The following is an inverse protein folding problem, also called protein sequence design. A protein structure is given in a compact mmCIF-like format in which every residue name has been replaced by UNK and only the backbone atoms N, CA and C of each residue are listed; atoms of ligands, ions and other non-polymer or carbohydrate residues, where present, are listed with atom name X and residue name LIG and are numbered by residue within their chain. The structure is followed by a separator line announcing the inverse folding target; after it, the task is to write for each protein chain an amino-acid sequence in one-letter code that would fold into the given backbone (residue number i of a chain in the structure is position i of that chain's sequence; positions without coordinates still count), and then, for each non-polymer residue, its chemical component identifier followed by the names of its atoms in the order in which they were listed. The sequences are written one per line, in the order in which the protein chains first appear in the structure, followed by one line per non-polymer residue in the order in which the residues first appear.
data_IF_887835034253
#
_entry.id   IF_887835034253
#
_cell.length_a   1.000
_cell.length_b   1.000
_cell.length_c   1.000
_cell.angle_alpha   90.00
_cell.angle_beta   90.00
_cell.angle_gamma   90.00
#
_symmetry.space_group_name_H-M   'P 1'
#
loop_
_entity.id
_entity.type
_entity.pdbx_description
1 polymer ?
#
# COMPACT_ATOMS: atom_id res chain seq x y z
N UNK A 1 6.25 -19.70 -57.79
CA UNK A 1 6.71 -19.52 -56.42
C UNK A 1 7.01 -18.50 -56.02
N UNK A 2 7.55 -17.30 -56.31
CA UNK A 2 7.73 -15.60 -55.71
C UNK A 2 7.00 -15.34 -54.93
N UNK A 3 5.56 -15.27 -56.06
CA UNK A 3 4.72 -14.66 -55.04
C UNK A 3 4.01 -14.93 -54.17
N UNK A 4 3.95 -16.79 -54.11
CA UNK A 4 3.72 -16.94 -52.41
C UNK A 4 5.04 -16.78 -51.45
N UNK A 5 5.89 -16.61 -51.87
CA UNK A 5 6.89 -16.26 -50.83
C UNK A 5 6.78 -14.83 -50.16
N UNK A 6 6.43 -14.08 -50.96
CA UNK A 6 6.09 -12.39 -50.99
C UNK A 6 4.32 -12.64 -49.84
N UNK A 7 3.77 -13.33 -49.83
CA UNK A 7 2.61 -13.11 -49.36
C UNK A 7 2.52 -13.86 -48.00
N UNK A 8 3.32 -14.82 -47.90
CA UNK A 8 3.71 -15.13 -46.55
C UNK A 8 4.46 -14.62 -45.70
N UNK A 9 5.57 -14.03 -46.26
CA UNK A 9 6.12 -12.91 -45.59
C UNK A 9 5.10 -11.78 -45.36
N UNK A 10 4.37 -10.96 -45.77
CA UNK A 10 3.72 -9.50 -45.57
C UNK A 10 2.64 -10.59 -44.59
N UNK A 11 1.91 -11.68 -44.76
CA UNK A 11 1.44 -12.20 -43.56
C UNK A 11 1.49 -12.33 -42.69
N UNK A 12 3.09 -12.92 -42.07
CA UNK A 12 3.68 -12.64 -40.80
C UNK A 12 4.00 -11.48 -40.66
N UNK A 13 4.23 -10.86 -41.29
CA UNK A 13 4.60 -9.33 -40.53
C UNK A 13 3.42 -9.07 -40.31
N UNK A 14 2.19 -8.80 -40.86
CA UNK A 14 1.34 -8.39 -40.45
C UNK A 14 0.41 -8.95 -38.96
N UNK A 15 0.61 -10.62 -39.09
CA UNK A 15 0.25 -11.17 -37.86
C UNK A 15 0.93 -10.79 -36.43
N UNK A 16 2.42 -10.34 -36.79
CA UNK A 16 3.36 -9.99 -35.54
C UNK A 16 2.99 -8.60 -34.93
N UNK A 17 2.54 -8.10 -36.19
CA UNK A 17 2.11 -6.47 -35.31
C UNK A 17 0.77 -6.27 -34.77
N UNK A 18 -0.11 -7.11 -35.71
CA UNK A 18 -1.45 -7.31 -34.33
C UNK A 18 -1.34 -8.05 -33.33
N UNK A 19 -0.88 -9.09 -33.26
CA UNK A 19 -0.32 -9.85 -32.05
C UNK A 19 0.46 -9.06 -30.84
N UNK A 20 1.46 -8.21 -31.22
CA UNK A 20 1.75 -7.41 -30.35
C UNK A 20 1.52 -5.94 -30.17
N UNK A 21 0.48 -5.29 -30.89
CA UNK A 21 -0.55 -4.29 -30.39
C UNK A 21 -1.47 -4.86 -29.63
N UNK A 22 -2.07 -6.39 -29.53
CA UNK A 22 -2.96 -6.99 -28.84
C UNK A 22 -2.27 -7.09 -27.40
N UNK A 23 -0.80 -7.48 -27.26
CA UNK A 23 -0.37 -7.93 -26.42
C UNK A 23 -0.20 -6.49 -25.72
N UNK A 24 -0.02 -5.70 -26.69
CA UNK A 24 0.54 -3.94 -25.28
C UNK A 24 -0.75 -3.79 -24.79
N UNK A 25 -1.91 -3.53 -25.28
CA UNK A 25 -3.38 -3.46 -25.25
C UNK A 25 -3.63 -3.60 -23.61
N UNK A 26 -3.22 -5.58 -23.93
CA UNK A 26 -3.82 -6.03 -22.91
C UNK A 26 -3.06 -5.99 -21.55
N UNK A 27 -1.72 -6.02 -21.88
CA UNK A 27 -0.99 -5.29 -20.68
C UNK A 27 -1.44 -4.24 -19.92
N UNK A 28 -1.85 -3.18 -20.72
CA UNK A 28 -2.13 -1.97 -20.13
C UNK A 28 -3.32 -1.49 -19.54
N UNK A 29 -4.28 -2.40 -20.10
CA UNK A 29 -5.82 -2.80 -19.23
C UNK A 29 -5.21 -3.26 -18.30
N UNK A 30 -4.74 -4.32 -17.98
CA UNK A 30 -4.36 -5.24 -16.73
C UNK A 30 -3.69 -4.53 -15.58
N UNK A 31 -2.38 -3.88 -16.46
CA UNK A 31 -1.60 -2.62 -15.42
C UNK A 31 -2.52 -1.63 -14.65
N UNK A 32 -3.41 -0.89 -15.21
CA UNK A 32 -4.25 -0.09 -15.19
C UNK A 32 -5.45 -0.51 -14.02
N UNK A 33 -6.41 -1.91 -14.49
CA UNK A 33 -7.06 -1.85 -13.32
C UNK A 33 -6.53 -2.37 -12.41
N UNK A 34 -5.31 -2.98 -11.89
CA UNK A 34 -4.77 -3.65 -10.96
C UNK A 34 -4.46 -2.25 -10.09
N UNK A 35 -4.03 -1.57 -10.53
CA UNK A 35 -3.06 -0.31 -9.90
C UNK A 35 -4.53 0.47 -9.60
N UNK A 36 -5.35 1.21 -9.78
CA UNK A 36 -6.24 1.96 -9.55
C UNK A 36 -7.22 1.55 -8.69
N UNK A 37 -7.13 0.13 -8.63
CA UNK A 37 -8.40 -1.23 -8.13
C UNK A 37 -7.41 -1.54 -6.59
N UNK A 38 -6.36 -1.66 -6.48
CA UNK A 38 -5.70 -1.55 -5.23
C UNK A 38 -5.35 -0.43 -3.97
N UNK A 39 -5.02 0.68 -4.61
CA UNK A 39 -4.55 1.80 -4.31
C UNK A 39 -5.46 3.07 -4.07
N UNK A 40 -5.26 3.85 -2.41
CA UNK A 40 -5.93 5.04 -3.05
C UNK A 40 -5.48 6.42 -3.91
N UNK A 41 -6.03 6.86 -4.60
CA UNK A 41 -5.50 7.61 -5.73
C UNK A 41 -5.10 9.08 -5.22
N UNK A 42 -5.32 9.30 -4.23
CA UNK A 42 -4.90 10.69 -3.29
C UNK A 42 -4.34 9.63 -1.91
N UNK A 43 -3.09 10.01 -1.32
CA UNK A 43 -2.87 9.72 0.28
C UNK A 43 -2.30 11.29 1.13
N UNK A 44 -3.27 11.20 2.37
CA UNK A 44 -2.70 12.69 2.60
C UNK A 44 -1.84 11.96 4.25
N UNK A 45 -0.93 12.81 3.92
CA UNK A 45 0.29 12.19 5.28
C UNK A 45 0.61 13.62 5.94
N UNK A 46 1.14 13.47 7.31
CA UNK A 46 1.46 14.43 7.95
C UNK A 46 2.41 14.80 6.97
N UNK A 47 2.86 16.33 7.34
CA UNK A 47 4.31 16.87 6.89
C UNK A 47 5.59 16.59 7.15
N UNK A 48 6.30 16.24 6.66
CA UNK A 48 7.66 15.43 7.20
C UNK A 48 8.47 16.64 7.62
N UNK A 49 9.33 16.89 8.51
CA UNK A 49 9.64 18.46 9.13
C UNK A 49 11.44 17.70 8.61
N UNK A 50 11.50 18.52 7.50
CA UNK A 50 12.89 18.64 7.43
C UNK A 50 13.60 19.35 8.29
N UNK A 51 14.78 18.44 8.95
CA UNK A 51 15.46 19.20 9.91
C UNK A 51 15.97 20.64 9.22
N UNK A 52 15.96 22.08 9.84
CA UNK A 52 16.05 23.01 9.15
C UNK A 52 17.36 23.30 10.25
N UNK A 53 18.45 24.02 9.44
CA UNK A 53 19.35 25.01 10.15
C UNK A 53 18.69 26.30 11.13
N UNK A 54 19.25 25.83 12.03
CA UNK A 54 18.44 27.12 13.32
C UNK A 54 19.36 28.55 12.92
N UNK A 55 20.86 28.37 12.82
CA UNK A 55 21.57 29.14 12.45
C UNK A 55 22.06 29.32 11.19
N UNK A 56 21.68 30.68 10.18
CA UNK A 56 22.29 30.92 8.81
C UNK A 56 23.68 31.49 8.96
N UNK A 57 24.59 30.89 8.99
CA UNK A 57 25.96 31.55 8.88
C UNK A 57 26.23 32.73 7.94
N UNK A 58 26.91 33.75 8.70
CA UNK A 58 27.31 35.17 8.04
C UNK A 58 28.80 34.97 7.69
N UNK A 59 28.47 35.57 5.84
CA UNK A 59 30.31 35.14 5.29
C UNK A 59 31.31 35.39 5.96
N UNK A 60 31.13 35.72 7.92
CA UNK A 60 32.84 35.78 7.82
C UNK A 60 32.60 34.41 9.49
N UNK A 61 31.83 33.42 9.23
CA UNK A 61 31.54 32.53 10.49
C UNK A 61 31.93 31.53 9.45
N UNK A 62 32.53 30.19 10.06
CA UNK A 62 32.33 28.88 9.63
C UNK A 62 31.59 28.45 11.12
N UNK A 63 30.22 28.08 10.44
CA UNK A 63 29.21 27.26 11.66
C UNK A 63 29.39 25.58 11.40
N UNK A 64 30.32 24.54 12.40
CA UNK A 64 29.95 23.33 12.38
C UNK A 64 28.10 23.13 12.78
N UNK A 65 27.89 22.97 12.11
CA UNK A 65 26.33 22.33 12.57
C UNK A 65 26.32 20.65 12.07
N UNK A 66 26.18 20.12 13.13
CA UNK A 66 25.78 18.61 13.47
C UNK A 66 24.16 18.35 13.16
N UNK A 67 23.70 18.09 12.15
CA UNK A 67 22.40 18.08 11.91
C UNK A 67 22.31 16.50 11.85
N UNK A 68 21.05 16.15 13.33
CA UNK A 68 20.68 15.03 13.35
C UNK A 68 19.51 14.39 12.78
N UNK A 69 18.98 13.80 12.03
CA UNK A 69 18.02 13.45 11.82
C UNK A 69 17.48 12.78 13.04
N UNK A 70 16.12 13.14 13.20
CA UNK A 70 14.99 13.14 14.06
C UNK A 70 14.77 11.89 13.94
N UNK A 71 14.55 11.04 15.22
CA UNK A 71 13.89 9.59 15.19
C UNK A 71 12.17 9.95 14.96
N UNK A 72 11.81 8.77 13.95
CA UNK A 72 10.85 8.69 12.99
C UNK A 72 10.25 8.22 14.12
N UNK A 73 8.99 9.22 14.92
CA UNK A 73 7.89 9.26 15.73
C UNK A 73 6.47 9.36 14.36
N UNK A 74 5.70 8.05 14.49
CA UNK A 74 4.68 7.84 14.13
C UNK A 74 3.81 9.31 14.22
N UNK A 75 3.56 9.94 13.50
CA UNK A 75 2.85 11.08 13.40
C UNK A 75 1.08 10.70 12.85
N UNK A 76 0.62 11.56 13.54
CA UNK A 76 -0.93 11.63 13.16
C UNK A 76 -0.90 12.83 12.11
N UNK A 77 -2.29 12.77 11.49
CA UNK A 77 -2.94 13.92 10.81
C UNK A 77 -3.42 15.17 11.64
N UNK A 78 -3.46 16.04 12.34
CA UNK A 78 -3.69 16.71 12.89
C UNK A 78 -5.33 17.11 12.72
N UNK A 79 -6.31 16.80 13.56
CA UNK A 79 -7.63 17.26 13.22
C UNK A 79 -8.09 16.11 11.71
N UNK A 80 -7.67 15.21 11.82
CA UNK A 80 -7.89 14.07 10.76
C UNK A 80 -9.31 14.19 10.17
N UNK A 81 -10.31 14.09 11.27
CA UNK A 81 -12.01 14.02 11.27
C UNK A 81 -12.28 15.37 10.22
N UNK A 82 -11.48 16.75 10.15
CA UNK A 82 -12.17 17.72 9.83
C UNK A 82 -11.40 17.53 8.22
N UNK A 83 -10.40 17.38 8.48
CA UNK A 83 -9.33 16.86 6.99
C UNK A 83 -10.58 15.81 6.55
N UNK A 84 -10.83 14.58 6.62
CA UNK A 84 -11.85 14.23 5.97
C UNK A 84 -13.34 14.65 5.77
N UNK A 85 -13.76 15.22 6.43
CA UNK A 85 -14.85 15.75 5.96
C UNK A 85 -14.40 16.66 5.05
N UNK A 86 -13.40 17.67 4.94
CA UNK A 86 -13.40 18.60 3.57
C UNK A 86 -13.12 17.98 2.54
N UNK A 87 -12.25 16.69 2.35
CA UNK A 87 -11.84 15.96 1.60
C UNK A 87 -12.69 15.17 0.69
N UNK A 88 -14.01 14.80 1.77
CA UNK A 88 -15.42 14.09 1.09
C UNK A 88 -15.91 15.39 0.32
N UNK A 89 -15.90 16.86 1.04
CA UNK A 89 -16.77 17.39 0.28
C UNK A 89 -16.43 18.43 -0.57
N UNK A 90 -15.04 17.39 -1.39
CA UNK A 90 -14.31 18.14 -2.78
C UNK A 90 -14.63 16.79 -3.86
N UNK A 91 -15.44 18.09 -4.64
CA UNK A 91 -15.14 17.66 -6.28
C UNK A 91 -14.41 16.67 -6.55
N UNK A 92 -15.69 15.42 -7.09
CA UNK A 92 -14.96 14.80 -7.76
C UNK A 92 -13.93 13.55 -6.66
N UNK A 93 -14.34 13.80 -5.49
CA UNK A 93 -13.82 12.62 -4.17
C UNK A 93 -15.09 11.48 -4.04
N UNK A 94 -14.93 10.15 -4.14
CA UNK A 94 -16.09 9.16 -4.35
C UNK A 94 -15.86 8.50 -2.82
N UNK A 95 -14.42 8.42 -2.20
CA UNK A 95 -14.41 7.55 -1.21
C UNK A 95 -13.67 8.21 -0.23
N UNK A 96 -13.69 8.21 1.11
CA UNK A 96 -12.40 8.71 1.81
C UNK A 96 -12.67 7.94 2.92
N UNK A 97 -11.04 6.84 3.33
CA UNK A 97 -10.77 6.26 4.81
C UNK A 97 -9.85 6.87 5.49
N UNK A 98 -9.83 7.04 6.59
CA UNK A 98 -8.91 7.18 7.82
C UNK A 98 -8.29 5.46 7.64
N UNK A 99 -6.84 5.99 8.04
CA UNK A 99 -5.84 4.70 7.78
C UNK A 99 -4.72 5.11 9.24
N UNK A 100 -4.91 4.04 10.06
CA UNK A 100 -3.68 3.58 11.28
C UNK A 100 -2.64 3.47 11.01
N UNK A 101 -1.23 3.26 10.28
CA UNK A 101 -0.43 2.76 10.17
C UNK A 101 1.15 2.94 10.93
N UNK A 102 1.88 1.69 11.21
CA UNK A 102 2.87 1.67 12.02
C UNK A 102 3.58 0.30 11.91
N UNK A 103 5.02 0.03 12.32
CA UNK A 103 5.81 -1.13 12.59
C UNK A 103 5.21 -2.11 13.15
N UNK A 104 5.03 -3.29 13.20
CA UNK A 104 4.86 -4.24 14.20
C UNK A 104 5.76 -5.53 13.97
N UNK A 105 5.25 -6.52 15.14
CA UNK A 105 6.38 -7.60 14.92
C UNK A 105 4.52 -8.88 15.16
N UNK A 106 4.58 -9.18 13.89
CA UNK A 106 4.29 -10.45 14.14
C UNK A 106 4.56 -11.77 14.55
N UNK A 107 4.38 -12.63 15.57
CA UNK A 107 4.41 -13.90 16.21
C UNK A 107 3.61 -15.00 15.92
N UNK A 108 4.58 -16.39 15.90
CA UNK A 108 3.79 -17.51 16.05
C UNK A 108 5.12 -18.86 16.22
N UNK A 109 4.63 -19.05 17.79
CA UNK A 109 5.48 -20.34 18.15
C UNK A 109 7.12 -18.92 18.18
N UNK A 110 8.25 -20.10 17.77
CA UNK A 110 9.33 -19.23 17.87
C UNK A 110 9.41 -18.51 16.23
N UNK A 111 8.29 -18.60 15.79
CA UNK A 111 8.55 -17.57 14.34
C UNK A 111 8.37 -15.98 14.36
N UNK A 112 9.10 -15.34 14.22
CA UNK A 112 8.70 -13.61 14.20
C UNK A 112 9.38 -12.78 12.91
N UNK A 113 8.15 -12.29 12.59
CA UNK A 113 8.10 -11.40 11.20
C UNK A 113 8.28 -10.01 11.49
N UNK A 114 8.76 -9.31 10.77
CA UNK A 114 8.50 -7.24 11.05
C UNK A 114 7.74 -6.87 9.99
N UNK A 115 6.57 -6.85 10.56
CA UNK A 115 5.42 -6.14 9.29
C UNK A 115 4.85 -4.91 9.44
N UNK A 116 3.94 -4.30 8.48
CA UNK A 116 3.40 -2.84 8.97
C UNK A 116 2.22 -3.27 9.45
N UNK A 117 1.67 -2.47 10.15
CA UNK A 117 0.11 -2.96 10.57
C UNK A 117 -0.86 -1.64 10.17
N UNK A 118 -1.93 -1.81 9.39
CA UNK A 118 -2.73 -1.29 8.90
C UNK A 118 -3.88 -1.30 9.86
N UNK A 119 -4.22 -0.45 10.30
CA UNK A 119 -6.02 -0.18 11.30
C UNK A 119 -6.60 0.80 10.10
N UNK A 120 -7.77 0.02 9.88
CA UNK A 120 -8.91 0.64 8.99
C UNK A 120 -10.19 1.11 9.17
N UNK A 121 -11.35 1.73 8.99
CA UNK A 121 -12.56 1.23 9.48
C UNK A 121 -12.79 0.22 8.19
N UNK A 122 -13.59 -0.68 7.84
CA UNK A 122 -13.98 -1.90 7.41
C UNK A 122 -14.79 -1.39 5.97
N UNK A 123 -15.94 -1.17 6.53
CA UNK A 123 -17.12 0.29 5.49
C UNK A 123 -16.36 0.90 4.64
N UNK A 124 -15.50 1.96 5.03
CA UNK A 124 -14.93 3.14 4.24
C UNK A 124 -13.62 2.71 3.80
N UNK A 125 -12.87 1.78 3.95
CA UNK A 125 -11.52 1.17 3.46
C UNK A 125 -12.47 0.29 2.30
N UNK A 126 -13.52 -0.17 2.23
CA UNK A 126 -13.97 -0.82 0.82
C UNK A 126 -14.45 -0.15 -0.22
N UNK A 127 -14.99 0.90 0.14
CA UNK A 127 -15.07 2.20 -0.66
C UNK A 127 -13.93 2.69 -1.52
N UNK A 128 -13.01 2.53 -0.66
CA UNK A 128 -11.59 3.19 -1.50
C UNK A 128 -10.70 2.08 -2.42
N UNK A 129 -10.84 1.18 -1.64
CA UNK A 129 -10.07 -0.16 -1.95
C UNK A 129 -10.59 -1.44 -2.20
N UNK A 130 -10.65 -2.08 -3.32
CA UNK A 130 -11.76 -3.45 -3.55
C UNK A 130 -10.75 -4.40 -2.78
N UNK A 131 -10.81 -4.72 -1.61
CA UNK A 131 -9.87 -5.51 -0.85
C UNK A 131 -10.70 -7.14 -1.16
N UNK A 132 -11.71 -7.21 -1.61
CA UNK A 132 -12.42 -8.63 -1.75
C UNK A 132 -12.04 -8.63 -3.05
N UNK A 133 -11.25 -8.57 -4.39
CA UNK A 133 -10.71 -8.65 -5.68
C UNK A 133 -9.32 -9.13 -5.19
N UNK A 134 -9.09 -8.80 -4.20
CA UNK A 134 -7.49 -9.18 -3.63
C UNK A 134 -7.17 -10.92 -2.84
N UNK A 135 -9.35 -11.45 -2.09
CA UNK A 135 -9.03 -12.32 -1.25
C UNK A 135 -8.34 -13.54 -1.70
N UNK A 136 -7.71 -14.46 -1.50
CA UNK A 136 -7.03 -16.37 -1.56
C UNK A 136 -8.40 -16.80 -1.47
N UNK A 137 -8.24 -16.46 0.28
CA UNK A 137 -8.73 -17.45 1.38
C UNK A 137 -9.92 -16.25 2.06
N UNK A 138 -11.26 -17.14 2.73
CA UNK A 138 -11.43 -16.26 3.67
C UNK A 138 -12.07 -14.93 2.89
N UNK A 139 -12.84 -14.27 4.29
CA UNK A 139 -13.38 -12.70 3.37
C UNK A 139 -12.91 -11.57 4.34
N UNK A 140 -13.52 -10.63 3.85
CA UNK A 140 -12.56 -9.28 4.44
C UNK A 140 -13.52 -8.99 5.71
N UNK A 141 -13.22 -9.40 6.74
CA UNK A 141 -13.56 -8.98 7.95
C UNK A 141 -12.85 -9.10 9.15
N UNK A 142 -12.47 -7.52 9.57
CA UNK A 142 -11.81 -7.48 10.11
C UNK A 142 -12.34 -6.74 11.28
N UNK A 143 -13.42 -6.62 11.61
CA UNK A 143 -14.46 -6.28 12.88
C UNK A 143 -13.60 -6.76 14.03
N UNK A 144 -13.76 -5.74 15.02
CA UNK A 144 -12.91 -6.42 16.60
C UNK A 144 -11.30 -6.66 16.28
N UNK A 145 -11.26 -8.57 16.89
CA UNK A 145 -9.91 -8.68 16.43
C UNK A 145 -9.33 -9.43 15.43
N UNK A 146 -10.77 -9.40 14.55
CA UNK A 146 -10.18 -9.86 12.94
C UNK A 146 -8.99 -9.40 12.49
N UNK A 147 -8.76 -9.92 11.72
CA UNK A 147 -7.25 -9.20 10.85
C UNK A 147 -7.02 -10.03 9.31
N UNK A 148 -6.16 -9.25 8.56
CA UNK A 148 -5.64 -9.87 7.15
C UNK A 148 -4.33 -9.92 7.05
N UNK A 149 -3.95 -10.84 6.26
CA UNK A 149 -2.64 -11.21 6.34
C UNK A 149 -2.24 -11.10 5.04
N UNK A 150 -1.19 -10.92 4.50
CA UNK A 150 -0.74 -11.49 2.99
C UNK A 150 -0.35 -12.86 3.10
N UNK A 151 -0.83 -13.67 1.67
CA UNK A 151 -0.28 -14.92 1.93
C UNK A 151 1.13 -15.56 1.88
N UNK A 152 1.93 -14.52 1.81
CA UNK A 152 3.76 -14.92 1.91
C UNK A 152 4.06 -14.89 3.24
N UNK A 153 3.50 -13.60 3.78
CA UNK A 153 3.62 -13.63 5.49
C UNK A 153 2.72 -15.34 6.38
N UNK A 154 1.57 -15.71 5.65
CA UNK A 154 0.45 -16.56 6.15
C UNK A 154 1.66 -17.92 6.19
N UNK A 155 2.12 -17.77 4.60
CA UNK A 155 3.19 -19.33 4.56
C UNK A 155 4.49 -19.02 5.70
N UNK A 156 4.84 -17.70 5.75
CA UNK A 156 6.35 -17.83 6.24
C UNK A 156 6.32 -18.27 7.55
N UNK A 157 4.69 -17.94 8.76
CA UNK A 157 4.36 -18.10 9.67
C UNK A 157 3.41 -19.49 9.78
N UNK A 158 3.24 -19.84 9.23
CA UNK A 158 2.57 -21.26 8.77
C UNK A 158 1.23 -21.22 9.08
N UNK A 159 0.59 -19.87 9.41
CA UNK A 159 -0.85 -19.64 10.06
C UNK A 159 -1.72 -20.01 8.64
N UNK A 160 -3.12 -20.22 8.72
CA UNK A 160 -4.04 -20.71 8.27
C UNK A 160 -5.44 -19.59 8.48
N UNK A 161 -6.49 -19.13 7.72
CA UNK A 161 -7.72 -19.15 8.45
C UNK A 161 -8.63 -19.78 9.45
N UNK A 162 -8.77 -19.30 10.55
CA UNK A 162 -8.94 -19.54 12.31
C UNK A 162 -8.18 -19.81 12.81
N UNK A 163 -6.53 -19.60 12.49
CA UNK A 163 -5.52 -19.15 13.15
C UNK A 163 -5.45 -18.00 13.81
N UNK A 164 -4.59 -18.06 14.92
CA UNK A 164 -4.86 -16.78 16.07
C UNK A 164 -2.94 -16.37 15.98
N UNK A 165 -2.92 -15.23 15.53
CA UNK A 165 -1.43 -14.79 15.34
C UNK A 165 -1.24 -13.44 16.26
N UNK A 166 -0.59 -13.47 17.29
CA UNK A 166 0.24 -12.36 17.90
C UNK A 166 0.93 -11.12 17.03
N UNK A 167 0.76 -10.07 17.25
CA UNK A 167 0.94 -8.99 16.76
C UNK A 167 1.27 -8.00 17.95
N UNK A 168 2.68 -7.71 18.00
CA UNK A 168 3.43 -6.67 18.99
C UNK A 168 4.03 -5.48 18.21
N UNK A 169 3.06 -4.12 18.59
CA UNK A 169 3.58 -3.14 17.91
C UNK A 169 5.17 -2.64 18.43
N UNK A 170 5.23 -1.42 18.03
CA UNK A 170 6.50 -0.83 17.72
C UNK A 170 6.43 0.17 19.30
N UNK A 171 5.41 -0.13 20.24
CA UNK A 171 5.44 0.57 21.67
C UNK A 171 5.19 -0.32 22.65
N UNK A 172 5.42 -1.56 22.18
CA UNK A 172 5.76 -2.67 23.26
C UNK A 172 3.77 -3.08 23.29
N UNK A 173 2.74 -2.99 22.66
CA UNK A 173 1.76 -3.65 23.34
C UNK A 173 1.42 -4.82 22.12
N UNK A 174 1.18 -6.19 22.79
CA UNK A 174 0.85 -7.34 21.95
C UNK A 174 -0.78 -7.29 22.41
N UNK A 175 -1.29 -7.97 21.16
CA UNK A 175 -2.65 -7.97 20.94
C UNK A 175 -2.75 -9.69 20.28
N UNK A 176 -3.40 -10.47 20.55
CA UNK A 176 -3.98 -11.46 19.44
C UNK A 176 -4.96 -11.28 18.60
N UNK A 177 -4.75 -11.82 17.58
CA UNK A 177 -5.67 -11.51 16.29
C UNK A 177 -6.03 -12.69 15.76
N UNK A 178 -7.15 -12.69 15.20
CA UNK A 178 -8.42 -13.76 14.93
C UNK A 178 -8.09 -13.33 13.13
N UNK A 179 -7.26 -14.23 12.49
CA UNK A 179 -6.72 -14.41 10.85
C UNK A 179 -8.51 -14.94 9.83
#
# INVERSE_FOLDING_TARGET
MQSALILAGVTGGVAVIIFLTQLINQLQGTIIDKVLGSQAHVVIKPLEEATQRVVTPRTDQAVAALVQPREQRLRSVDQWERIAALAAATPGVLAVSPVVSGPAFAARGNSNKSVVLLGVQPEQYRRVVRMDDFMTRGRFDVAGTGALIGTDLASDLGVTVGDKLRVTSATGRSETLDI
#
